data_IF_918701936837
#
_entry.id   IF_918701936837
#
_cell.length_a   1.000
_cell.length_b   1.000
_cell.length_c   1.000
_cell.angle_alpha   90.00
_cell.angle_beta   90.00
_cell.angle_gamma   90.00
#
_symmetry.space_group_name_H-M   'P 1'
#
loop_
_entity.id
_entity.type
_entity.pdbx_description
1 polymer ?
#
# COMPACT_ATOMS: atom_id res chain seq x y z
N UNK A 1 -13.77 -1.10 4.45
CA UNK A 1 -12.77 -0.65 4.10
C UNK A 1 -12.05 -1.47 2.96
N UNK A 2 -11.27 -1.65 2.11
CA UNK A 2 -10.79 -2.81 1.51
C UNK A 2 -9.38 -2.06 1.16
N UNK A 3 -8.00 -2.59 1.16
CA UNK A 3 -6.95 -1.98 0.33
C UNK A 3 -5.96 -3.66 0.36
N UNK A 4 -5.80 -3.34 -0.74
CA UNK A 4 -4.88 -4.54 -1.65
C UNK A 4 -3.33 -4.11 -1.26
N UNK A 5 -2.76 -4.80 -0.30
CA UNK A 5 -1.23 -4.50 0.16
C UNK A 5 -0.54 -5.16 -0.52
N UNK A 6 -0.85 -5.85 -1.57
CA UNK A 6 0.35 -6.88 -2.50
C UNK A 6 -0.55 -7.12 -3.59
N UNK A 7 0.03 -7.07 -4.80
CA UNK A 7 -0.42 -7.11 -6.49
C UNK A 7 0.86 -8.40 -6.98
N UNK A 8 0.52 -9.50 -7.52
CA UNK A 8 1.47 -10.22 -8.09
C UNK A 8 1.37 -10.08 -9.92
N UNK A 9 2.20 -10.00 -10.56
CA UNK A 9 1.89 -10.02 -12.10
C UNK A 9 3.07 -10.47 -12.69
N UNK A 10 2.83 -10.82 -13.80
CA UNK A 10 3.88 -11.27 -14.72
C UNK A 10 4.47 -10.13 -15.63
N UNK A 11 5.70 -9.39 -15.35
CA UNK A 11 6.09 -8.26 -15.88
C UNK A 11 5.62 -8.01 -17.41
N UNK A 12 5.16 -7.14 -17.98
CA UNK A 12 4.66 -7.28 -19.79
C UNK A 12 5.71 -7.03 -20.45
N UNK A 13 7.18 -6.39 -20.15
CA UNK A 13 7.83 -6.48 -21.08
C UNK A 13 9.10 -7.67 -20.90
N UNK A 14 9.36 -7.85 -19.70
CA UNK A 14 10.57 -8.58 -19.51
C UNK A 14 10.52 -10.56 -18.81
N UNK A 15 8.75 -10.60 -19.00
CA UNK A 15 8.21 -11.85 -18.80
C UNK A 15 8.56 -12.53 -17.24
N UNK A 16 9.37 -11.49 -16.28
CA UNK A 16 9.41 -12.04 -15.25
C UNK A 16 8.73 -11.46 -13.67
N UNK A 17 8.34 -12.67 -12.73
CA UNK A 17 7.67 -11.70 -11.63
C UNK A 17 7.93 -10.97 -10.99
N UNK A 18 6.74 -10.39 -10.93
CA UNK A 18 6.65 -9.06 -10.58
C UNK A 18 5.95 -8.99 -9.20
N UNK A 19 6.41 -8.50 -8.30
CA UNK A 19 5.43 -8.43 -6.79
C UNK A 19 5.24 -6.60 -6.63
N UNK A 20 4.07 -6.01 -6.61
CA UNK A 20 4.27 -4.88 -5.77
C UNK A 20 3.44 -4.89 -4.86
N UNK A 21 4.02 -3.76 -3.80
CA UNK A 21 3.92 -4.06 -2.40
C UNK A 21 2.73 -2.74 -1.76
N UNK A 22 2.07 -2.43 -1.47
CA UNK A 22 1.73 -1.40 -0.90
C UNK A 22 1.25 -1.51 1.21
N UNK A 23 2.08 -0.41 1.63
CA UNK A 23 2.02 -0.06 3.09
C UNK A 23 0.19 0.34 3.57
N UNK A 24 -0.26 -0.30 4.63
CA UNK A 24 -1.51 0.11 5.09
C UNK A 24 -1.56 2.24 4.94
N UNK A 25 -2.30 2.18 4.49
CA UNK A 25 -2.88 4.09 4.70
C UNK A 25 -3.27 4.03 6.00
N UNK A 26 -3.53 5.63 6.21
CA UNK A 26 -3.24 6.62 7.73
C UNK A 26 -4.38 5.82 8.11
N UNK A 27 -5.83 5.63 7.67
CA UNK A 27 -6.60 5.06 8.08
C UNK A 27 -6.96 3.57 8.66
N UNK A 28 -6.25 2.36 7.65
CA UNK A 28 -6.14 1.04 8.44
C UNK A 28 -5.40 1.35 9.49
N UNK A 29 -3.60 2.27 9.68
CA UNK A 29 -2.99 2.71 10.88
C UNK A 29 -3.73 3.05 12.31
N UNK A 30 -4.94 3.78 12.02
CA UNK A 30 -5.95 4.01 12.90
C UNK A 30 -6.33 3.20 13.37
N UNK A 31 -7.47 2.16 12.80
CA UNK A 31 -8.01 1.06 13.04
C UNK A 31 -6.98 -0.09 13.83
N UNK A 32 -6.12 -0.19 13.29
CA UNK A 32 -5.25 -1.21 13.95
C UNK A 32 -4.35 -0.83 15.35
N UNK A 33 -4.47 0.59 15.22
CA UNK A 33 -3.93 1.47 16.74
C UNK A 33 -5.52 1.09 17.66
N UNK A 34 -6.16 1.60 17.58
CA UNK A 34 -7.63 1.10 18.14
C UNK A 34 -7.62 -0.09 18.47
N UNK A 35 -7.64 -1.22 17.77
CA UNK A 35 -8.06 -2.83 18.37
C UNK A 35 -6.65 -3.15 19.09
N UNK A 36 -5.20 -2.32 18.77
CA UNK A 36 -4.63 -2.79 19.58
C UNK A 36 -3.45 -3.90 18.68
N UNK A 37 -3.73 -3.95 17.53
CA UNK A 37 -3.11 -4.79 16.61
C UNK A 37 -1.68 -4.21 15.70
N UNK A 38 -1.32 -3.24 16.35
CA UNK A 38 0.34 -2.31 16.00
C UNK A 38 0.90 -3.77 15.80
N UNK A 39 2.00 -4.15 15.10
CA UNK A 39 3.06 -4.90 15.20
C UNK A 39 2.78 -6.11 14.59
N UNK A 40 1.75 -6.74 14.38
CA UNK A 40 1.38 -8.04 13.96
C UNK A 40 1.15 -7.98 12.26
N UNK A 41 1.55 -6.95 11.64
CA UNK A 41 1.66 -6.95 10.42
C UNK A 41 2.82 -5.99 9.80
N UNK A 42 4.08 -6.17 10.02
CA UNK A 42 5.43 -5.54 10.04
C UNK A 42 5.55 -5.55 8.82
N UNK A 43 5.08 -6.22 7.65
CA UNK A 43 5.66 -6.25 6.21
C UNK A 43 4.53 -5.00 5.76
N UNK A 44 3.04 -4.53 6.04
CA UNK A 44 2.21 -4.11 5.73
C UNK A 44 2.56 -2.39 6.14
N UNK A 45 3.11 -2.48 7.66
CA UNK A 45 3.11 -1.07 8.39
C UNK A 45 3.78 -0.33 7.90
N UNK A 46 5.52 -1.02 7.19
CA UNK A 46 6.80 -0.30 6.63
C UNK A 46 6.95 -0.09 5.24
N UNK A 47 6.03 0.78 4.48
CA UNK A 47 6.43 0.96 3.53
C UNK A 47 6.27 2.48 3.22
N UNK A 48 7.36 3.06 3.31
CA UNK A 48 7.83 4.44 2.80
C UNK A 48 6.82 5.15 1.76
N UNK A 49 6.13 5.56 2.21
CA UNK A 49 5.02 6.82 1.10
C UNK A 49 5.98 8.09 1.11
N UNK A 50 6.48 8.33 0.23
CA UNK A 50 6.95 9.66 -0.07
C UNK A 50 5.36 10.59 -0.61
N UNK A 51 5.46 11.46 0.67
CA UNK A 51 4.02 12.31 0.86
C UNK A 51 3.78 13.01 -0.44
N UNK A 52 4.51 12.47 -1.36
CA UNK A 52 4.28 13.09 -2.79
C UNK A 52 3.94 12.47 -3.64
N UNK A 53 3.01 11.22 -2.99
CA UNK A 53 2.75 9.99 -4.11
C UNK A 53 1.16 10.71 -4.39
N UNK A 54 1.05 11.86 -5.59
CA UNK A 54 -0.06 12.23 -6.13
C UNK A 54 -0.50 11.57 -7.37
N UNK A 55 -0.98 10.47 -6.76
CA UNK A 55 -1.46 9.39 -7.93
C UNK A 55 -2.83 9.53 -8.47
N UNK A 56 -3.46 10.90 -6.99
CA UNK A 56 -5.32 10.76 -7.50
C UNK A 56 -5.40 12.48 -7.64
N UNK A 57 -4.24 12.95 -8.31
CA UNK A 57 -4.38 14.64 -8.42
C UNK A 57 -5.24 14.24 -9.76
N UNK A 58 -6.99 14.26 -9.77
CA UNK A 58 -7.66 14.57 -11.00
C UNK A 58 -7.09 16.02 -11.29
N UNK A 59 -6.95 15.97 -12.41
CA UNK A 59 -6.68 16.88 -13.56
C UNK A 59 -8.21 17.81 -13.64
N UNK A 60 -7.95 18.59 -12.71
CA UNK A 60 -9.73 19.70 -13.23
C UNK A 60 -9.13 20.67 -14.31
N UNK A 61 -9.52 20.53 -15.85
CA UNK A 61 -9.72 21.48 -16.44
C UNK A 61 -10.29 22.96 -16.01
#
# INVERSE_FOLDING_TARGET
MLHASRLELTHPFTGQPLIIQAGLDETWMQALTQFGWRGLLPDNERVEFTTASRQDESYQT
#
